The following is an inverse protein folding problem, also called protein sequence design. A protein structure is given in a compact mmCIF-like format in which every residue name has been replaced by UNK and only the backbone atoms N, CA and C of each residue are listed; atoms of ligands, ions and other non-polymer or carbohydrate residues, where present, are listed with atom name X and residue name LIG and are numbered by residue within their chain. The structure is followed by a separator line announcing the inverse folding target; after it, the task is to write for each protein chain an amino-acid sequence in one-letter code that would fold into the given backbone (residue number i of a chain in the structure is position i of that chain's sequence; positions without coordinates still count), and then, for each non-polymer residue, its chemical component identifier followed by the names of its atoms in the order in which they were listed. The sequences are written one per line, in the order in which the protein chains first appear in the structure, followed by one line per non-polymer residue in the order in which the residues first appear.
data_IF_772669317689
#
_entry.id   IF_772669317689
#
_cell.length_a   1.000
_cell.length_b   1.000
_cell.length_c   1.000
_cell.angle_alpha   90.00
_cell.angle_beta   90.00
_cell.angle_gamma   90.00
#
_symmetry.space_group_name_H-M   'P 1'
#
loop_
_entity.id
_entity.type
_entity.pdbx_description
1 polymer ?
#
# COMPACT_ATOMS: atom_id res chain seq x y z
N UNK A 1 62.56 -13.97 33.35
CA UNK A 1 61.63 -14.99 32.81
C UNK A 1 62.83 -15.71 32.42
N UNK A 2 62.41 -17.22 32.14
CA UNK A 2 63.59 -18.38 32.07
C UNK A 2 62.86 -18.82 30.25
N UNK A 3 62.69 -18.21 29.02
CA UNK A 3 61.82 -18.63 28.12
C UNK A 3 63.06 -19.60 27.27
N UNK A 4 62.87 -20.71 27.09
CA UNK A 4 63.65 -21.78 26.14
C UNK A 4 63.40 -21.69 24.69
N UNK A 5 64.66 -21.60 24.64
CA UNK A 5 65.06 -21.64 23.03
C UNK A 5 65.03 -23.10 21.98
N UNK A 6 64.20 -23.19 21.18
CA UNK A 6 64.28 -24.64 20.51
C UNK A 6 65.38 -24.40 19.44
N UNK A 7 66.12 -25.32 19.23
CA UNK A 7 67.90 -25.90 18.69
C UNK A 7 67.47 -26.33 17.09
N UNK A 8 66.59 -27.17 17.55
CA UNK A 8 66.54 -27.73 16.14
C UNK A 8 65.01 -28.40 16.47
N UNK A 9 63.90 -29.16 15.16
CA UNK A 9 63.21 -29.91 14.65
C UNK A 9 62.26 -29.42 15.32
N UNK A 10 61.72 -28.44 16.07
CA UNK A 10 60.22 -28.13 15.76
C UNK A 10 60.26 -26.78 15.85
N UNK A 11 58.88 -26.29 16.18
CA UNK A 11 58.66 -24.69 15.90
C UNK A 11 57.85 -24.19 17.34
N UNK A 12 58.10 -23.07 17.64
CA UNK A 12 56.90 -22.69 19.07
C UNK A 12 55.60 -22.68 18.21
N UNK A 13 54.70 -22.64 18.76
CA UNK A 13 53.64 -22.35 18.16
C UNK A 13 53.15 -21.18 18.86
N UNK A 14 52.99 -20.40 18.06
CA UNK A 14 52.49 -18.70 18.01
C UNK A 14 50.86 -18.44 18.54
N UNK A 15 50.34 -18.40 19.07
CA UNK A 15 49.12 -18.22 19.60
C UNK A 15 48.37 -16.64 19.80
N UNK A 16 49.82 -15.88 19.78
CA UNK A 16 49.59 -14.57 19.72
C UNK A 16 48.97 -13.74 17.88
N UNK A 17 48.17 -13.34 17.98
CA UNK A 17 47.03 -13.42 16.94
C UNK A 17 47.48 -11.41 16.75
N UNK A 18 48.10 -11.07 15.59
CA UNK A 18 47.54 -9.99 15.43
C UNK A 18 46.12 -9.25 15.03
N UNK A 19 45.52 -8.61 15.48
CA UNK A 19 44.27 -7.91 15.35
C UNK A 19 43.83 -7.85 13.85
N UNK A 20 45.03 -7.13 12.90
CA UNK A 20 44.45 -6.92 11.29
C UNK A 20 44.79 -8.26 10.80
N UNK A 21 45.28 -9.44 11.31
CA UNK A 21 45.38 -11.10 10.52
C UNK A 21 43.92 -11.90 10.70
N UNK A 22 43.07 -11.01 11.65
CA UNK A 22 42.09 -11.90 11.96
C UNK A 22 40.08 -11.08 12.10
N UNK A 23 40.54 -10.41 11.35
CA UNK A 23 39.22 -9.02 10.65
C UNK A 23 38.76 -8.69 12.13
N UNK A 24 39.38 -8.80 13.32
CA UNK A 24 38.86 -8.07 14.30
C UNK A 24 38.91 -6.64 14.54
N UNK A 25 37.73 -6.37 15.14
CA UNK A 25 38.01 -4.30 15.15
C UNK A 25 38.72 -4.36 16.20
N UNK A 26 39.36 -3.26 15.79
CA UNK A 26 40.95 -2.77 16.61
C UNK A 26 40.37 -1.79 17.86
N UNK A 27 39.66 -2.19 18.77
CA UNK A 27 39.02 -1.44 19.59
C UNK A 27 39.38 0.16 19.93
N UNK A 28 40.59 0.11 20.10
CA UNK A 28 40.99 1.73 20.42
C UNK A 28 42.11 2.08 19.51
N UNK A 29 42.42 3.37 19.45
CA UNK A 29 43.17 4.16 18.00
C UNK A 29 44.70 3.62 18.88
N UNK A 30 45.65 3.82 18.33
CA UNK A 30 47.36 3.46 18.90
C UNK A 30 47.61 4.60 19.62
N UNK A 31 47.29 5.55 19.18
CA UNK A 31 47.72 7.12 20.04
C UNK A 31 46.95 7.70 21.16
N UNK A 32 45.03 6.85 21.44
CA UNK A 32 44.52 6.35 22.53
C UNK A 32 45.49 5.69 23.75
N UNK A 33 45.67 4.15 22.86
CA UNK A 33 46.08 3.18 24.14
C UNK A 33 47.17 4.07 24.57
N UNK A 34 48.49 4.79 23.58
CA UNK A 34 49.75 5.34 24.35
C UNK A 34 49.55 6.52 25.53
N UNK A 35 48.39 7.35 24.81
CA UNK A 35 47.91 8.28 26.23
C UNK A 35 47.51 7.63 27.73
N UNK A 36 46.96 6.33 27.59
CA UNK A 36 46.58 5.95 28.85
C UNK A 36 47.45 5.23 29.34
N UNK A 37 48.15 5.01 28.76
CA UNK A 37 49.24 4.57 29.12
C UNK A 37 50.96 5.27 29.99
N UNK A 38 50.80 6.62 29.48
CA UNK A 38 51.48 7.70 29.59
C UNK A 38 50.74 8.66 30.75
N UNK A 39 49.12 8.27 30.68
CA UNK A 39 48.38 9.71 31.38
C UNK A 39 47.81 8.73 32.65
N UNK A 40 48.05 8.99 33.95
CA UNK A 40 47.80 8.45 34.52
C UNK A 40 45.81 9.12 34.88
N UNK A 41 46.09 10.08 34.78
CA UNK A 41 44.61 11.07 35.13
C UNK A 41 43.88 10.68 34.04
N UNK A 42 44.42 10.43 32.34
CA UNK A 42 43.42 10.47 31.52
C UNK A 42 42.75 8.83 31.91
N UNK A 43 43.67 8.21 31.69
CA UNK A 43 42.66 6.79 32.64
C UNK A 43 41.93 6.77 33.16
N UNK A 44 41.92 7.48 34.61
CA UNK A 44 41.12 7.86 35.29
C UNK A 44 39.57 8.26 34.90
N UNK A 45 39.96 9.83 34.15
CA UNK A 45 38.79 9.70 33.52
C UNK A 45 37.95 9.50 32.64
N UNK A 46 38.47 8.48 31.90
CA UNK A 46 38.27 7.44 30.75
C UNK A 46 37.37 6.00 31.85
N UNK A 47 38.20 5.88 32.70
CA UNK A 47 37.47 4.76 33.77
C UNK A 47 35.68 5.14 34.18
N UNK A 48 35.83 6.57 34.30
CA UNK A 48 34.65 6.73 35.28
C UNK A 48 33.81 6.89 34.18
N UNK A 49 33.77 8.08 33.00
CA UNK A 49 33.49 8.01 31.44
C UNK A 49 32.53 6.37 31.13
N UNK A 50 33.56 5.30 31.51
CA UNK A 50 32.97 3.95 31.04
C UNK A 50 32.22 3.73 31.83
N UNK A 51 32.28 4.08 33.04
CA UNK A 51 31.05 3.45 34.26
C UNK A 51 29.75 4.21 34.22
N UNK A 52 30.10 5.39 33.75
CA UNK A 52 29.14 6.51 33.80
C UNK A 52 27.84 5.64 32.44
N UNK A 53 28.46 5.60 31.41
CA UNK A 53 28.17 5.25 30.29
C UNK A 53 27.33 3.80 30.44
N UNK A 54 28.11 2.69 31.04
CA UNK A 54 27.16 1.74 31.27
C UNK A 54 25.98 1.67 32.41
N UNK A 55 26.50 2.80 33.40
CA UNK A 55 25.41 3.19 34.44
C UNK A 55 24.03 3.74 33.42
N UNK A 56 24.02 4.39 32.73
CA UNK A 56 23.30 4.80 31.55
C UNK A 56 22.88 3.67 30.66
N UNK A 57 22.66 3.26 30.04
CA UNK A 57 22.64 1.78 29.11
C UNK A 57 22.30 0.89 30.05
N UNK A 58 22.17 0.60 31.31
CA UNK A 58 21.74 -0.44 32.04
C UNK A 58 19.75 -0.42 32.05
N UNK A 59 19.70 0.58 32.30
CA UNK A 59 17.72 1.11 32.75
C UNK A 59 17.12 0.40 31.11
N UNK A 60 17.69 0.77 30.04
CA UNK A 60 17.57 0.66 28.60
C UNK A 60 17.64 -1.11 28.23
N UNK A 61 18.56 -1.76 28.86
CA UNK A 61 19.23 -3.13 28.35
C UNK A 61 17.93 -4.11 29.46
N UNK A 62 17.74 -3.66 30.53
CA UNK A 62 16.81 -3.78 31.86
C UNK A 62 15.27 -4.14 30.81
N UNK A 63 15.09 -3.06 30.38
CA UNK A 63 13.73 -2.74 30.01
C UNK A 63 13.18 -3.45 28.40
N UNK A 64 14.86 -3.23 27.94
CA UNK A 64 14.61 -4.71 26.60
C UNK A 64 14.62 -5.76 26.70
N UNK A 65 14.97 -6.54 27.91
CA UNK A 65 15.20 -7.74 28.80
C UNK A 65 13.56 -8.01 29.20
N UNK A 66 13.06 -7.18 30.05
CA UNK A 66 11.71 -7.40 30.48
C UNK A 66 10.91 -7.45 29.08
N UNK A 67 11.02 -6.91 28.13
CA UNK A 67 10.27 -6.82 27.61
C UNK A 67 10.27 -8.55 26.51
N UNK A 68 11.60 -9.30 26.53
CA UNK A 68 11.95 -10.01 25.53
C UNK A 68 11.07 -11.28 26.79
N UNK A 69 11.51 -11.27 27.86
CA UNK A 69 10.75 -12.14 28.68
C UNK A 69 9.07 -12.12 28.59
N UNK A 70 8.76 -10.93 28.75
CA UNK A 70 7.32 -10.54 28.24
C UNK A 70 6.72 -11.18 26.98
N UNK A 71 7.33 -11.07 25.93
CA UNK A 71 7.13 -12.07 24.83
C UNK A 71 7.47 -12.90 24.54
N UNK A 72 8.43 -13.65 24.71
CA UNK A 72 8.36 -15.23 24.92
C UNK A 72 7.98 -15.62 26.26
N UNK A 73 7.30 -15.11 27.26
CA UNK A 73 6.68 -15.65 28.61
C UNK A 73 5.13 -17.07 28.05
N UNK A 74 5.05 -16.83 26.59
CA UNK A 74 3.93 -17.25 26.39
C UNK A 74 4.48 -17.90 24.85
N UNK A 75 5.33 -18.79 24.15
CA UNK A 75 5.67 -18.67 22.71
C UNK A 75 4.20 -19.60 22.24
N UNK A 76 3.40 -19.87 22.50
CA UNK A 76 2.35 -20.74 21.62
C UNK A 76 1.28 -19.38 21.09
N UNK A 77 1.23 -18.98 22.21
CA UNK A 77 -0.08 -17.98 22.33
C UNK A 77 0.87 -16.82 20.95
N UNK A 78 2.28 -15.70 21.13
CA UNK A 78 2.42 -15.31 20.36
C UNK A 78 2.59 -16.08 18.56
N UNK A 79 3.13 -17.58 19.07
CA UNK A 79 2.91 -18.05 17.21
C UNK A 79 1.64 -18.40 16.57
N UNK A 80 0.33 -18.46 17.75
CA UNK A 80 -0.31 -18.79 16.95
C UNK A 80 -1.09 -17.17 16.84
N UNK A 81 -0.67 -16.43 17.40
CA UNK A 81 -1.17 -14.92 16.53
C UNK A 81 -0.14 -14.81 15.38
N UNK A 82 1.07 -14.48 14.73
CA UNK A 82 1.85 -14.33 13.71
C UNK A 82 0.94 -15.76 12.72
N UNK A 83 0.44 -16.80 12.77
CA UNK A 83 0.10 -17.73 12.00
C UNK A 83 -1.64 -17.18 12.00
N UNK A 84 -1.79 -16.73 12.18
CA UNK A 84 -3.30 -16.12 11.82
C UNK A 84 -3.33 -14.46 11.26
N UNK A 85 -1.93 -14.07 11.74
CA UNK A 85 -2.00 -12.97 10.55
C UNK A 85 -1.37 -13.30 9.14
N UNK A 86 -0.26 -13.95 9.13
CA UNK A 86 -0.05 -14.51 7.86
C UNK A 86 -0.85 -15.27 7.01
N UNK A 87 -1.92 -15.84 7.83
CA UNK A 87 -2.78 -16.70 6.84
C UNK A 87 -4.21 -15.81 6.99
N UNK A 88 -4.18 -14.69 6.83
CA UNK A 88 -5.06 -13.45 6.98
C UNK A 88 -4.58 -12.77 5.83
N UNK A 89 -3.16 -12.35 6.00
CA UNK A 89 -2.52 -11.99 4.80
C UNK A 89 -2.76 -12.69 3.45
N UNK A 90 -2.04 -14.13 3.51
CA UNK A 90 -2.28 -14.87 2.12
C UNK A 90 -3.48 -14.89 1.51
N UNK A 91 -4.65 -14.98 2.48
CA UNK A 91 -5.56 -14.38 1.97
C UNK A 91 -6.38 -13.67 1.55
N UNK A 92 -5.88 -12.35 1.72
CA UNK A 92 -6.37 -11.18 1.13
C UNK A 92 -5.20 -10.67 -0.43
N UNK A 93 -4.07 -11.64 -0.19
CA UNK A 93 -3.00 -11.53 -1.00
C UNK A 93 -3.78 -12.75 -2.21
N UNK A 94 -3.69 -13.86 -2.00
CA UNK A 94 -4.58 -14.85 -2.71
C UNK A 94 -5.89 -14.17 -3.69
N UNK A 95 -7.20 -13.30 -3.06
CA UNK A 95 -7.97 -12.94 -3.79
C UNK A 95 -7.52 -11.61 -4.12
N UNK A 96 -6.55 -11.16 -4.45
CA UNK A 96 -6.32 -10.00 -4.87
C UNK A 96 -5.63 -10.57 -6.43
N UNK A 97 -4.68 -11.16 -6.04
CA UNK A 97 -4.32 -12.28 -7.20
C UNK A 97 -5.13 -12.69 -7.50
N UNK A 98 -5.71 -13.79 -7.36
CA UNK A 98 -7.30 -13.93 -8.50
C UNK A 98 -7.90 -13.22 -9.18
N UNK A 99 -8.10 -11.62 -8.41
CA UNK A 99 -8.69 -10.60 -9.20
C UNK A 99 -7.98 -10.21 -10.34
N UNK A 100 -6.63 -9.86 -9.91
CA UNK A 100 -5.80 -9.38 -11.18
C UNK A 100 -5.37 -10.53 -12.35
N UNK A 101 -5.94 -12.32 -12.28
CA UNK A 101 -5.75 -13.09 -13.34
C UNK A 101 -6.56 -13.03 -13.90
N UNK A 102 -8.44 -13.24 -13.23
CA UNK A 102 -9.54 -12.40 -13.94
C UNK A 102 -9.81 -11.31 -15.11
N UNK A 103 -9.05 -9.93 -14.33
CA UNK A 103 -8.39 -8.90 -14.97
C UNK A 103 -7.76 -9.39 -16.71
N UNK A 104 -6.98 -10.07 -16.35
CA UNK A 104 -5.21 -10.43 -17.16
C UNK A 104 -6.26 -11.25 -18.39
N UNK A 105 -7.44 -12.54 -17.96
CA UNK A 105 -7.56 -13.21 -18.66
C UNK A 105 -9.25 -12.20 -19.65
N UNK A 106 -9.57 -11.63 -18.72
CA UNK A 106 -10.69 -10.58 -19.39
C UNK A 106 -9.71 -10.05 -20.58
N UNK A 107 -8.68 -9.44 -20.34
CA UNK A 107 -8.43 -8.65 -21.45
C UNK A 107 -7.52 -9.20 -22.49
N UNK A 108 -6.73 -10.50 -22.05
CA UNK A 108 -6.22 -11.02 -23.05
C UNK A 108 -4.93 -10.51 -22.36
N UNK A 109 -4.64 -10.45 -21.75
CA UNK A 109 -3.25 -9.92 -21.32
C UNK A 109 -1.94 -11.04 -20.99
N UNK A 110 -0.83 -10.95 -21.60
CA UNK A 110 -0.10 -11.85 -21.19
C UNK A 110 1.10 -11.59 -19.66
N UNK A 111 0.78 -10.29 -19.26
CA UNK A 111 2.07 -9.40 -18.60
C UNK A 111 0.95 -9.41 -17.06
N UNK A 112 2.41 -9.62 -16.23
CA UNK A 112 1.66 -9.47 -14.67
C UNK A 112 1.46 -7.98 -14.26
N UNK A 113 0.18 -7.75 -14.03
CA UNK A 113 0.10 -6.20 -13.43
C UNK A 113 0.20 -6.25 -11.75
N UNK A 114 0.35 -4.76 -11.78
CA UNK A 114 0.74 -3.94 -11.04
C UNK A 114 0.17 -3.68 -9.81
N UNK A 115 0.17 -3.56 -8.24
CA UNK A 115 -0.58 -3.02 -7.34
C UNK A 115 -1.34 -1.83 -7.97
N UNK A 116 -2.44 -1.45 -7.33
CA UNK A 116 -3.16 -0.30 -7.71
C UNK A 116 -2.75 0.91 -6.85
N UNK A 117 -1.87 1.85 -7.78
CA UNK A 117 -1.34 3.19 -7.73
C UNK A 117 -2.70 4.04 -7.05
N UNK A 118 -2.69 5.55 -6.33
CA UNK A 118 -3.69 6.15 -5.92
C UNK A 118 -3.16 7.23 -7.18
N UNK A 119 -2.44 7.29 -7.75
CA UNK A 119 -1.74 8.62 -8.59
C UNK A 119 -2.67 7.89 -9.71
N UNK A 120 -2.40 6.29 -10.53
CA UNK A 120 -3.41 6.08 -11.60
C UNK A 120 -4.65 6.38 -11.46
N UNK A 121 -5.27 5.84 -10.02
CA UNK A 121 -6.75 5.81 -9.76
C UNK A 121 -7.01 7.50 -10.25
N UNK A 122 -6.52 8.83 -9.95
CA UNK A 122 -6.67 9.95 -9.50
C UNK A 122 -6.67 9.95 -11.77
N UNK A 123 -5.80 10.02 -12.33
CA UNK A 123 -5.64 10.23 -13.54
C UNK A 123 -6.71 9.43 -14.15
N UNK A 124 -6.99 8.17 -14.25
CA UNK A 124 -7.68 7.46 -14.86
C UNK A 124 -9.12 7.74 -14.84
N UNK A 125 -9.69 8.69 -13.62
CA UNK A 125 -11.10 9.28 -13.55
C UNK A 125 -10.96 10.49 -13.88
N UNK A 126 -10.03 11.07 -14.09
CA UNK A 126 -10.06 12.52 -14.46
C UNK A 126 -9.72 12.21 -15.86
N UNK A 127 -9.60 10.84 -16.69
CA UNK A 127 -9.49 11.07 -18.24
C UNK A 127 -10.79 11.00 -18.73
N UNK A 128 -11.21 12.08 -19.63
CA UNK A 128 -12.59 11.45 -20.62
C UNK A 128 -12.65 10.49 -21.60
N UNK A 129 -13.01 9.52 -21.75
CA UNK A 129 -13.23 8.50 -22.53
C UNK A 129 -14.36 9.46 -23.99
N UNK A 130 -13.48 8.91 -25.17
CA UNK A 130 -14.07 9.65 -26.04
C UNK A 130 -15.87 9.29 -25.66
N UNK A 131 -16.65 10.79 -26.26
CA UNK A 131 -18.33 10.53 -25.94
C UNK A 131 -18.79 9.02 -27.01
N UNK A 132 -18.08 8.85 -28.14
CA UNK A 132 -18.47 8.31 -29.01
C UNK A 132 -18.93 6.73 -28.05
N UNK A 133 -17.33 6.36 -27.30
CA UNK A 133 -17.98 4.87 -26.67
C UNK A 133 -18.84 4.38 -25.39
N UNK A 134 -18.94 6.03 -24.74
CA UNK A 134 -19.83 6.39 -23.82
C UNK A 134 -21.13 6.00 -25.03
N UNK A 135 -21.45 6.61 -25.72
CA UNK A 135 -22.67 6.72 -26.41
C UNK A 135 -23.39 5.53 -27.19
N UNK A 136 -22.27 5.02 -27.58
CA UNK A 136 -22.52 3.50 -28.22
C UNK A 136 -23.16 2.62 -26.67
N UNK A 137 -22.33 2.42 -25.76
CA UNK A 137 -23.01 1.89 -24.88
C UNK A 137 -24.18 2.46 -24.45
N UNK A 138 -24.76 3.26 -24.28
CA UNK A 138 -25.99 4.28 -24.12
C UNK A 138 -27.21 3.70 -24.95
N UNK A 139 -26.72 3.79 -26.39
CA UNK A 139 -27.74 2.74 -27.33
C UNK A 139 -27.82 1.64 -27.27
N UNK A 140 -27.22 0.72 -27.22
CA UNK A 140 -26.49 -0.67 -26.88
C UNK A 140 -27.59 -1.03 -25.62
N UNK A 141 -27.44 -0.32 -24.43
CA UNK A 141 -28.73 -0.62 -23.38
C UNK A 141 -30.14 0.30 -23.79
N UNK A 142 -30.34 1.11 -24.69
CA UNK A 142 -31.60 1.52 -25.04
C UNK A 142 -32.39 0.35 -26.32
N UNK A 143 -31.34 -0.17 -26.91
CA UNK A 143 -32.00 -1.14 -27.91
C UNK A 143 -32.26 -2.29 -27.20
N UNK A 144 -31.36 -3.08 -26.54
CA UNK A 144 -31.81 -4.21 -25.78
C UNK A 144 -33.19 -3.70 -24.58
N UNK A 145 -33.18 -2.59 -24.40
CA UNK A 145 -34.35 -2.45 -23.55
C UNK A 145 -35.40 -1.95 -24.18
N UNK A 146 -35.49 -1.68 -25.35
CA UNK A 146 -36.70 -1.14 -26.21
C UNK A 146 -37.33 -2.41 -26.24
N UNK A 147 -38.88 -1.78 -26.68
CA UNK A 147 -40.39 -2.43 -27.34
C UNK A 147 -39.80 -2.97 -28.42
N UNK A 148 -39.74 -4.42 -28.68
CA UNK A 148 -39.79 -4.96 -30.15
C UNK A 148 -40.99 -4.81 -30.58
N UNK A 149 -42.14 -4.41 -30.39
CA UNK A 149 -43.24 -3.86 -30.99
C UNK A 149 -43.50 -2.56 -31.23
N UNK A 150 -42.91 -1.85 -30.84
CA UNK A 150 -43.00 -0.33 -31.27
C UNK A 150 -42.80 -0.46 -32.82
N UNK A 151 -43.62 -0.74 -33.77
CA UNK A 151 -42.99 -0.82 -35.31
C UNK A 151 -43.18 0.77 -35.43
N UNK A 152 -41.87 0.73 -36.33
CA UNK A 152 -41.21 1.67 -37.13
C UNK A 152 -42.62 2.45 -37.45
N UNK A 153 -43.20 3.32 -36.98
CA UNK A 153 -43.88 4.40 -37.79
C UNK A 153 -42.47 5.08 -38.67
N UNK A 154 -42.30 5.71 -39.89
CA UNK A 154 -41.80 6.33 -40.34
C UNK A 154 -41.94 7.76 -40.18
N UNK A 155 -41.91 8.10 -38.99
CA UNK A 155 -42.51 9.34 -38.50
C UNK A 155 -41.14 10.73 -38.72
N UNK A 156 -41.26 11.06 -40.00
CA UNK A 156 -40.99 12.19 -40.70
C UNK A 156 -40.07 12.76 -39.39
N UNK A 157 -39.48 13.13 -39.24
CA UNK A 157 -38.58 14.44 -38.46
C UNK A 157 -39.35 15.82 -38.40
N UNK A 158 -40.29 15.66 -37.66
CA UNK A 158 -40.36 17.40 -37.15
C UNK A 158 -39.78 17.52 -36.25
N UNK A 159 -39.55 18.90 -36.30
CA UNK A 159 -38.94 19.75 -35.51
C UNK A 159 -39.80 19.61 -34.15
N UNK A 160 -39.82 18.91 -33.34
CA UNK A 160 -40.93 19.14 -32.12
C UNK A 160 -40.06 20.04 -31.12
N UNK A 161 -40.47 21.30 -30.79
CA UNK A 161 -39.77 21.55 -29.41
C UNK A 161 -39.80 20.88 -28.37
N UNK A 162 -38.32 20.60 -27.61
CA UNK A 162 -38.37 20.50 -26.86
C UNK A 162 -38.84 20.42 -25.89
N UNK A 163 -39.62 21.55 -25.32
CA UNK A 163 -40.14 21.82 -24.01
C UNK A 163 -41.54 21.60 -23.82
N UNK A 164 -42.38 20.64 -24.52
CA UNK A 164 -43.71 19.74 -24.59
C UNK A 164 -43.56 18.86 -23.48
N UNK A 165 -44.71 19.35 -22.66
CA UNK A 165 -44.42 18.30 -21.45
C UNK A 165 -44.98 16.78 -21.84
N UNK A 166 -45.53 16.70 -22.77
CA UNK A 166 -45.48 15.49 -23.07
C UNK A 166 -44.66 14.58 -23.61
N UNK A 167 -43.63 15.30 -24.26
CA UNK A 167 -42.17 14.75 -24.69
C UNK A 167 -41.24 14.52 -23.26
N UNK A 168 -41.74 14.95 -22.38
CA UNK A 168 -40.62 14.98 -21.50
C UNK A 168 -41.23 13.72 -20.46
N UNK A 169 -42.80 13.47 -20.79
CA UNK A 169 -42.86 12.08 -20.28
C UNK A 169 -43.09 11.43 -20.66
N UNK A 170 -42.93 11.14 -22.01
CA UNK A 170 -42.09 10.24 -23.19
C UNK A 170 -41.40 9.80 -22.51
N UNK A 171 -40.05 10.61 -22.36
CA UNK A 171 -38.58 10.42 -21.87
C UNK A 171 -38.36 10.01 -20.64
N UNK A 172 -39.43 10.12 -19.89
CA UNK A 172 -39.54 10.06 -18.37
C UNK A 172 -39.89 8.40 -18.07
N UNK A 173 -41.13 8.43 -19.17
CA UNK A 173 -41.85 6.88 -18.99
C UNK A 173 -40.73 5.41 -19.66
N UNK A 174 -40.17 6.26 -20.86
CA UNK A 174 -39.25 5.26 -21.39
C UNK A 174 -37.69 5.04 -20.33
N UNK A 175 -37.33 5.91 -19.66
CA UNK A 175 -36.05 6.09 -18.77
C UNK A 175 -37.19 4.87 -17.46
N UNK A 176 -37.86 5.09 -17.29
CA UNK A 176 -38.87 4.55 -16.39
C UNK A 176 -38.46 2.56 -16.35
N UNK A 177 -39.42 2.77 -17.59
CA UNK A 177 -38.95 1.06 -18.58
C UNK A 177 -37.97 0.65 -18.87
N UNK A 178 -36.75 1.35 -18.98
CA UNK A 178 -35.72 0.93 -18.93
C UNK A 178 -34.97 0.62 -17.65
N UNK A 179 -35.32 1.59 -16.90
CA UNK A 179 -34.71 0.94 -15.16
C UNK A 179 -35.45 -0.30 -14.76
N UNK A 180 -36.60 -0.66 -14.58
CA UNK A 180 -37.05 -1.52 -14.08
C UNK A 180 -36.70 -3.01 -15.21
N UNK A 181 -36.75 -2.72 -16.60
CA UNK A 181 -36.57 -3.61 -17.23
C UNK A 181 -34.72 -4.46 -16.65
N UNK A 182 -34.16 -3.51 -16.31
CA UNK A 182 -32.48 -3.25 -15.90
C UNK A 182 -32.66 -4.22 -14.98
N UNK A 183 -33.61 -3.55 -13.83
CA UNK A 183 -34.02 -4.43 -12.23
C UNK A 183 -34.54 -5.79 -12.39
N UNK A 184 -35.27 -5.95 -13.34
CA UNK A 184 -35.90 -6.98 -13.27
C UNK A 184 -35.33 -8.20 -14.34
N UNK A 185 -35.39 -7.73 -15.57
CA UNK A 185 -34.29 -8.86 -16.34
C UNK A 185 -33.38 -9.31 -16.13
N UNK A 186 -32.88 -10.78 -15.74
CA UNK A 186 -31.65 -11.39 -15.61
C UNK A 186 -30.78 -11.44 -16.54
N UNK A 187 -31.45 -11.05 -17.80
CA UNK A 187 -30.01 -11.52 -18.64
C UNK A 187 -29.78 -9.75 -18.68
N UNK A 188 -30.57 -8.65 -18.27
CA UNK A 188 -30.04 -7.25 -18.45
C UNK A 188 -28.94 -6.92 -17.38
N UNK A 189 -28.92 -7.94 -16.59
CA UNK A 189 -28.15 -7.01 -15.36
C UNK A 189 -26.59 -7.38 -15.68
N UNK A 190 -26.04 -8.21 -16.57
CA UNK A 190 -24.94 -8.98 -17.17
C UNK A 190 -24.34 -8.47 -18.03
N UNK A 191 -25.17 -7.10 -18.38
CA UNK A 191 -24.05 -6.04 -19.63
C UNK A 191 -22.59 -6.35 -18.73
N UNK A 192 -22.49 -6.39 -17.63
CA UNK A 192 -21.39 -7.19 -17.01
C UNK A 192 -20.58 -8.35 -17.28
N UNK A 193 -19.65 -8.12 -18.65
CA UNK A 193 -18.70 -8.92 -18.80
C UNK A 193 -17.95 -9.14 -18.22
N UNK A 194 -17.88 -8.64 -16.86
CA UNK A 194 -17.62 -8.68 -15.53
C UNK A 194 -18.16 -9.40 -14.38
N UNK A 195 -17.92 -10.59 -14.51
CA UNK A 195 -18.47 -11.56 -13.37
C UNK A 195 -18.31 -11.50 -12.17
N UNK A 196 -18.72 -10.91 -11.10
CA UNK A 196 -19.08 -11.16 -9.76
C UNK A 196 -19.60 -12.33 -9.50
N UNK A 197 -18.80 -13.54 -9.34
CA UNK A 197 -19.69 -14.49 -8.79
C UNK A 197 -18.57 -15.20 -7.63
N UNK A 198 -18.52 -14.64 -6.47
CA UNK A 198 -18.38 -15.49 -4.83
C UNK A 198 -19.72 -15.05 -3.99
N UNK A 199 -20.49 -16.00 -4.03
CA UNK A 199 -21.47 -16.24 -3.05
C UNK A 199 -21.49 -15.67 -1.87
N UNK A 200 -21.80 -14.63 -1.15
CA UNK A 200 -22.75 -13.72 0.08
C UNK A 200 -23.08 -13.18 0.61
N UNK A 201 -24.25 -12.60 0.49
CA UNK A 201 -25.21 -12.18 1.70
C UNK A 201 -25.08 -10.12 1.08
N UNK A 202 -26.11 -10.23 1.02
CA UNK A 202 -27.07 -8.69 1.67
C UNK A 202 -25.68 -7.73 1.91
N UNK A 203 -25.87 -6.67 0.51
CA UNK A 203 -25.20 -5.16 1.40
C UNK A 203 -25.66 -4.40 -0.29
N UNK A 204 -26.81 -3.83 -0.39
CA UNK A 204 -27.30 -3.06 -1.52
C UNK A 204 -26.12 -1.78 -1.30
N UNK A 205 -25.07 -1.82 -2.09
CA UNK A 205 -24.07 -0.87 -2.57
C UNK A 205 -24.78 -0.21 -3.86
N UNK A 206 -25.89 0.46 -4.47
CA UNK A 206 -26.08 1.36 -4.96
C UNK A 206 -25.13 2.02 -5.58
N UNK A 207 -24.64 1.67 -6.56
CA UNK A 207 -23.66 2.65 -7.76
C UNK A 207 -24.71 3.15 -8.15
N UNK A 208 -25.16 4.38 -8.00
CA UNK A 208 -25.88 5.09 -8.81
C UNK A 208 -25.02 5.95 -9.79
N UNK A 209 -25.08 5.84 -10.99
CA UNK A 209 -25.43 6.13 -12.08
C UNK A 209 -26.37 7.25 -12.38
N UNK A 210 -25.43 8.17 -11.63
CA UNK A 210 -26.33 9.87 -11.63
C UNK A 210 -25.72 10.64 -12.91
N UNK A 211 -27.31 9.98 -13.94
CA UNK A 211 -26.92 11.36 -14.77
C UNK A 211 -26.87 12.62 -14.56
N UNK A 212 -25.83 13.36 -14.21
CA UNK A 212 -25.86 14.48 -13.83
C UNK A 212 -25.82 15.41 -14.78
N UNK A 213 -27.10 16.01 -15.02
CA UNK A 213 -27.67 16.97 -16.16
C UNK A 213 -26.23 18.44 -15.83
N UNK A 214 -25.69 18.32 -16.68
CA UNK A 214 -24.64 20.00 -16.88
C UNK A 214 -25.85 21.28 -17.06
N UNK A 215 -26.04 21.76 -16.11
CA UNK A 215 -26.50 23.05 -15.65
C UNK A 215 -25.71 24.16 -16.38
N UNK A 216 -26.08 24.91 -17.65
CA UNK A 216 -25.34 25.65 -18.37
C UNK A 216 -25.96 27.01 -17.73
N UNK A 217 -25.10 27.31 -16.27
CA UNK A 217 -25.93 28.52 -15.68
C UNK A 217 -24.44 29.72 -16.12
N UNK A 218 -24.87 30.49 -17.19
CA UNK A 218 -23.88 31.50 -17.09
C UNK A 218 -24.59 32.69 -16.79
N UNK A 219 -23.90 33.21 -15.72
CA UNK A 219 -23.71 34.75 -15.29
C UNK A 219 -23.23 35.19 -13.78
N UNK A 220 -21.94 36.00 -14.50
CA UNK A 220 -21.49 36.91 -13.38
C UNK A 220 -20.88 37.20 -12.01
N UNK A 221 -19.73 37.49 -12.19
CA UNK A 221 -18.55 38.05 -11.39
C UNK A 221 -19.61 39.06 -10.60
N UNK A 222 -19.10 38.94 -9.19
CA UNK A 222 -18.47 40.10 -8.64
C UNK A 222 -18.23 40.01 -7.21
N UNK A 223 -16.56 40.57 -7.31
CA UNK A 223 -16.13 40.40 -5.84
C UNK A 223 -16.91 41.15 -4.41
N UNK A 224 -17.09 40.26 -3.51
CA UNK A 224 -16.56 41.36 -1.77
C UNK A 224 -15.62 40.20 -1.24
N UNK A 225 -14.29 41.58 -0.79
CA UNK A 225 -13.95 41.47 0.44
C UNK A 225 -14.17 41.42 1.75
N UNK A 226 -13.37 40.69 2.81
CA UNK A 226 -13.80 40.48 4.25
C UNK A 226 -14.21 39.30 4.72
N UNK A 227 -13.89 38.95 6.05
CA UNK A 227 -13.00 39.35 6.82
C UNK A 227 -12.33 37.47 7.60
N UNK A 228 -11.37 38.33 8.19
CA UNK A 228 -10.56 36.86 9.40
C UNK A 228 -11.64 36.67 10.09
N UNK A 229 -11.34 35.90 10.32
CA UNK A 229 -11.39 35.03 12.05
C UNK A 229 -11.17 33.44 12.29
N UNK A 230 -9.63 33.14 12.50
CA UNK A 230 -9.09 32.62 13.58
C UNK A 230 -10.11 31.35 14.08
N UNK A 231 -9.09 30.01 13.77
CA UNK A 231 -9.89 29.14 14.71
C UNK A 231 -8.06 27.94 15.08
N UNK A 232 -7.55 27.97 15.72
CA UNK A 232 -6.83 27.22 16.39
C UNK A 232 -6.91 26.06 16.07
N UNK A 233 -6.75 24.84 15.65
CA UNK A 233 -6.64 23.72 15.75
C UNK A 233 -4.78 23.08 15.64
N UNK A 234 -4.52 22.61 17.18
CA UNK A 234 -3.53 21.80 17.72
C UNK A 234 -3.26 20.86 17.46
N UNK A 235 -2.45 20.46 16.41
CA UNK A 235 -2.42 18.79 16.14
C UNK A 235 -0.65 18.85 17.09
N UNK A 236 -0.69 17.77 17.97
CA UNK A 236 0.39 17.07 18.26
C UNK A 236 0.77 15.93 17.89
N UNK A 237 2.37 15.72 17.60
CA UNK A 237 3.34 14.95 17.24
C UNK A 237 3.44 14.72 15.97
N UNK A 238 4.48 15.09 15.66
CA UNK A 238 5.12 15.05 14.71
C UNK A 238 7.43 15.19 15.44
N UNK A 239 7.32 14.00 15.62
CA UNK A 239 9.26 14.09 16.04
C UNK A 239 9.45 12.31 15.77
N UNK A 240 9.69 12.10 14.55
CA UNK A 240 10.72 10.87 14.40
C UNK A 240 11.63 11.29 13.57
N UNK A 241 12.79 11.65 13.61
CA UNK A 241 13.98 11.75 12.81
C UNK A 241 14.29 10.09 12.60
N UNK A 242 14.28 9.85 11.62
CA UNK A 242 14.13 8.17 10.91
C UNK A 242 15.64 7.54 10.44
N UNK A 243 16.81 7.98 10.63
CA UNK A 243 18.07 7.52 10.30
C UNK A 243 18.02 6.08 9.48
N UNK A 244 17.36 6.50 7.88
CA UNK A 244 17.29 5.16 7.42
C UNK A 244 18.74 4.31 7.32
N UNK A 245 18.45 3.05 8.25
CA UNK A 245 19.94 1.54 7.99
C UNK A 245 18.98 1.04 7.07
N UNK A 246 19.84 1.16 5.59
CA UNK A 246 19.76 0.46 4.56
C UNK A 246 20.32 -1.33 5.11
N UNK A 247 19.40 -2.13 4.91
CA UNK A 247 19.66 -3.70 5.49
C UNK A 247 20.09 -4.38 4.13
N UNK A 248 21.13 -4.33 3.49
CA UNK A 248 21.30 -5.16 2.50
C UNK A 248 21.13 -6.14 2.57
N UNK A 249 20.07 -6.92 1.67
CA UNK A 249 20.21 -8.57 1.68
C UNK A 249 21.22 -9.30 0.97
N UNK A 250 22.70 -9.76 1.38
CA UNK A 250 23.36 -10.49 0.59
C UNK A 250 22.13 -11.83 0.15
N UNK A 251 21.85 -12.42 -0.90
CA UNK A 251 21.70 -13.51 -1.55
C UNK A 251 23.02 -14.76 -1.36
N UNK A 252 22.83 -15.93 -0.46
CA UNK A 252 23.48 -16.64 -0.61
C UNK A 252 23.26 -18.02 -1.23
N UNK A 253 23.49 -17.95 -2.55
CA UNK A 253 23.54 -19.22 -3.36
C UNK A 253 23.82 -20.38 -2.44
N UNK A 254 23.16 -21.17 -2.27
CA UNK A 254 23.25 -22.59 -1.94
C UNK A 254 23.42 -23.32 -2.85
N UNK A 255 24.36 -24.00 -3.37
CA UNK A 255 24.61 -25.17 -4.58
C UNK A 255 24.46 -26.42 -4.22
N UNK A 256 23.27 -27.11 -4.48
CA UNK A 256 22.85 -27.66 -4.04
C UNK A 256 23.57 -29.32 -4.84
N UNK A 257 24.51 -30.04 -4.18
CA UNK A 257 25.03 -31.04 -4.69
C UNK A 257 24.81 -32.49 -3.68
N UNK A 258 23.73 -33.16 -4.35
CA UNK A 258 23.66 -34.55 -3.85
C UNK A 258 23.16 -35.40 -5.06
#
# INVERSE_FOLDING_TARGET
NAEYLVVAGARKKVETWEPEDNETIELKDEEEAKKLADNAFYKLEQSVKDEQKAKESLPILTQLQRLNERQWADPYTHSQRLRKKFREEKKILEAKRRADEEIRDRNALSIPLLPESQEDEVEAKATEFADHLIRAQKRKLEVNTSSIFNKSSRSKRSIFNSNDPKNKIAQLSTMISVNTKLKIDPFLKDNDWNGDNAGKGGGEVNKELVLVKKKDDAKKVENNKSKVQEASNVNPNENTNSSEVTISLVSADYDEDD
#
